data_IF_766234326695
#
_entry.id   IF_766234326695
#
_cell.length_a   1.000
_cell.length_b   1.000
_cell.length_c   1.000
_cell.angle_alpha   90.00
_cell.angle_beta   90.00
_cell.angle_gamma   90.00
#
_symmetry.space_group_name_H-M   'P 1'
#
loop_
_entity.id
_entity.type
_entity.pdbx_description
1 polymer ?
#
# COMPACT_ATOMS: atom_id res chain seq x y z
N UNK A 1 12.70 -5.79 -12.92
CA UNK A 1 13.86 -5.45 -12.75
C UNK A 1 15.11 -5.55 -11.98
N UNK A 2 15.04 -6.66 -10.63
CA UNK A 2 15.72 -7.15 -9.88
C UNK A 2 15.77 -8.50 -10.59
N UNK A 3 15.09 -9.53 -10.83
CA UNK A 3 15.65 -10.27 -11.76
C UNK A 3 16.13 -10.38 -13.16
N UNK A 4 15.61 -9.32 -13.68
CA UNK A 4 16.58 -9.18 -14.73
C UNK A 4 18.33 -8.60 -14.09
N UNK A 5 18.26 -7.80 -13.37
CA UNK A 5 19.66 -7.82 -13.21
C UNK A 5 20.62 -8.70 -12.10
N UNK A 6 20.03 -9.95 -11.44
CA UNK A 6 20.13 -10.95 -11.44
C UNK A 6 20.95 -11.52 -12.48
N UNK A 7 20.36 -11.95 -13.46
CA UNK A 7 20.12 -12.53 -14.50
C UNK A 7 21.77 -12.13 -15.04
N UNK A 8 21.85 -11.00 -15.12
CA UNK A 8 22.47 -10.45 -16.45
C UNK A 8 23.82 -10.40 -15.63
N UNK A 9 23.84 -10.11 -14.18
CA UNK A 9 25.07 -9.93 -13.90
C UNK A 9 25.52 -11.14 -12.64
N UNK A 10 24.78 -12.31 -12.48
CA UNK A 10 25.13 -13.16 -12.16
C UNK A 10 24.40 -14.68 -12.06
N UNK A 11 23.72 -14.60 -13.46
CA UNK A 11 23.21 -15.53 -14.39
C UNK A 11 22.72 -16.47 -13.34
N UNK A 12 21.70 -15.73 -12.35
CA UNK A 12 20.60 -16.48 -11.50
C UNK A 12 19.26 -15.92 -11.94
N UNK A 13 18.56 -17.43 -12.28
CA UNK A 13 16.89 -16.77 -12.54
C UNK A 13 16.12 -16.66 -11.77
N UNK A 14 15.61 -15.63 -11.45
CA UNK A 14 14.36 -15.38 -10.80
C UNK A 14 13.05 -15.58 -10.76
N UNK A 15 12.03 -16.85 -9.98
CA UNK A 15 11.17 -17.06 -10.87
C UNK A 15 9.92 -15.95 -9.89
N UNK A 16 9.13 -15.46 -10.00
CA UNK A 16 7.79 -14.99 -9.67
C UNK A 16 6.74 -15.59 -9.23
N UNK A 17 6.45 -15.64 -8.05
CA UNK A 17 5.19 -16.43 -7.31
C UNK A 17 4.27 -15.17 -7.00
N UNK A 18 3.38 -14.95 -7.84
CA UNK A 18 2.50 -13.68 -7.60
C UNK A 18 1.26 -14.30 -7.20
N UNK A 19 0.55 -13.30 -6.06
CA UNK A 19 -0.07 -13.13 -4.82
C UNK A 19 -1.04 -11.91 -4.76
N UNK A 20 -2.07 -12.28 -4.42
CA UNK A 20 -3.20 -11.23 -3.95
C UNK A 20 -3.13 -10.39 -3.06
N UNK A 21 -2.90 -11.35 -1.90
CA UNK A 21 -2.52 -9.98 -0.57
C UNK A 21 -1.39 -10.40 0.39
N UNK A 22 -1.68 -10.05 1.30
CA UNK A 22 -0.18 -9.79 2.60
C UNK A 22 -0.21 -11.27 2.65
N UNK A 23 -1.11 -12.18 3.56
CA UNK A 23 -0.84 -13.48 4.35
C UNK A 23 -0.62 -14.76 2.57
N UNK A 24 -1.02 -14.44 1.61
CA UNK A 24 -0.82 -15.16 0.22
C UNK A 24 0.73 -14.96 0.00
N UNK A 25 1.01 -13.83 0.29
CA UNK A 25 2.58 -13.66 -0.22
C UNK A 25 3.21 -14.05 0.37
N UNK A 26 3.11 -14.28 2.06
CA UNK A 26 3.98 -14.95 3.13
C UNK A 26 4.26 -16.09 3.07
N UNK A 27 3.03 -16.58 3.01
CA UNK A 27 3.05 -18.48 2.41
C UNK A 27 3.95 -19.47 1.78
N UNK A 28 4.26 -18.80 1.18
CA UNK A 28 5.46 -19.09 0.41
C UNK A 28 6.90 -19.16 0.57
N UNK A 29 7.13 -18.11 1.52
CA UNK A 29 8.01 -17.82 2.28
C UNK A 29 7.75 -18.81 3.57
N UNK A 30 7.12 -18.62 4.18
CA UNK A 30 6.73 -19.91 5.31
C UNK A 30 6.83 -21.30 5.20
N UNK A 31 6.67 -21.85 3.56
CA UNK A 31 6.61 -23.21 3.72
C UNK A 31 7.82 -23.57 2.51
N UNK A 32 8.77 -22.74 2.93
CA UNK A 32 10.52 -22.63 1.95
C UNK A 32 10.07 -22.39 0.47
N UNK A 33 8.74 -22.43 -0.39
CA UNK A 33 8.82 -22.97 -1.46
C UNK A 33 9.44 -21.29 -2.20
N UNK A 34 9.37 -20.03 -1.57
CA UNK A 34 9.69 -18.68 -1.79
C UNK A 34 11.31 -18.55 -1.33
N UNK A 35 12.49 -18.25 -1.60
CA UNK A 35 13.37 -17.66 -0.79
C UNK A 35 13.07 -15.71 0.04
N UNK A 36 12.45 -15.27 -0.81
CA UNK A 36 12.28 -14.20 -0.17
C UNK A 36 10.69 -13.34 -0.85
N UNK A 37 9.98 -12.35 -0.08
CA UNK A 37 9.18 -11.92 -0.19
C UNK A 37 8.98 -10.19 -0.31
N UNK A 38 8.32 -10.08 -1.42
CA UNK A 38 8.03 -8.93 -1.42
C UNK A 38 6.66 -8.08 -1.11
N UNK A 39 6.67 -7.27 0.21
CA UNK A 39 5.94 -7.17 1.46
C UNK A 39 5.71 -5.62 1.37
N UNK A 40 4.85 -5.01 1.81
CA UNK A 40 4.91 -3.43 2.32
C UNK A 40 4.85 -3.73 3.61
N UNK A 41 3.76 -2.83 4.49
CA UNK A 41 3.88 -2.86 5.96
C UNK A 41 3.46 -4.31 6.41
N UNK A 42 2.88 -5.26 5.79
CA UNK A 42 2.61 -6.18 6.17
C UNK A 42 3.69 -7.69 6.60
N UNK A 43 4.89 -6.63 6.50
CA UNK A 43 6.35 -7.46 7.13
C UNK A 43 6.06 -6.88 8.82
N UNK A 44 6.03 -5.98 9.31
CA UNK A 44 5.96 -5.24 10.46
C UNK A 44 4.69 -6.39 11.63
N UNK A 45 3.18 -6.16 10.70
CA UNK A 45 2.23 -6.94 11.20
C UNK A 45 2.72 -8.22 11.20
N UNK A 46 3.89 -9.38 10.12
CA UNK A 46 3.72 -10.67 10.48
C UNK A 46 4.98 -10.56 11.67
N UNK A 47 6.48 -9.87 11.85
CA UNK A 47 7.08 -10.01 12.64
C UNK A 47 5.87 -9.43 14.09
N UNK A 48 5.41 -8.68 14.32
CA UNK A 48 4.55 -8.63 15.64
C UNK A 48 3.27 -9.44 15.88
N UNK A 49 3.14 -10.24 15.13
CA UNK A 49 1.91 -11.27 15.19
C UNK A 49 0.72 -10.54 15.08
N UNK A 50 0.06 -9.35 14.44
CA UNK A 50 -0.72 -8.88 14.37
C UNK A 50 -1.75 -9.12 13.53
N UNK A 51 -3.04 -8.85 13.52
CA UNK A 51 -4.14 -9.10 12.51
C UNK A 51 -4.45 -10.63 11.92
N UNK A 52 -4.52 -10.93 11.05
CA UNK A 52 -4.57 -12.36 10.05
C UNK A 52 -3.08 -13.18 10.79
N UNK A 53 -2.13 -12.25 11.07
CA UNK A 53 -0.74 -13.22 11.80
C UNK A 53 -1.24 -13.38 13.03
N UNK A 54 -1.81 -12.51 13.80
CA UNK A 54 -1.93 -12.63 15.04
C UNK A 54 -2.89 -14.16 15.83
N UNK A 55 -3.41 -15.33 14.27
CA UNK A 55 -4.04 -16.18 14.64
C UNK A 55 -3.10 -17.49 15.39
N UNK A 56 -3.94 -18.32 15.83
CA UNK A 56 -2.55 -19.99 16.05
C UNK A 56 -2.19 -20.54 15.29
N UNK A 57 -2.74 -20.21 13.74
CA UNK A 57 -1.96 -20.96 12.77
C UNK A 57 -1.01 -20.09 12.22
N UNK A 58 -1.09 -18.77 12.25
CA UNK A 58 0.48 -17.83 12.12
C UNK A 58 1.53 -17.51 13.04
N UNK A 59 0.93 -16.63 14.47
CA UNK A 59 1.75 -16.49 15.39
C UNK A 59 2.76 -15.24 14.40
N UNK A 60 3.41 -14.75 15.67
CA UNK A 60 4.77 -13.82 14.82
C UNK A 60 5.58 -14.69 14.33
N UNK A 61 6.02 -14.27 13.03
CA UNK A 61 7.06 -14.75 11.85
C UNK A 61 8.71 -14.44 12.22
N UNK A 62 9.28 -15.18 11.98
CA UNK A 62 10.99 -14.74 12.13
C UNK A 62 11.50 -14.24 10.55
N UNK A 63 11.12 -13.36 10.20
CA UNK A 63 11.12 -12.47 9.00
C UNK A 63 12.23 -11.66 9.10
N UNK A 64 13.02 -11.06 8.32
CA UNK A 64 14.20 -10.12 8.46
C UNK A 64 14.04 -9.27 7.16
N UNK A 65 14.26 -7.90 6.75
CA UNK A 65 14.24 -7.26 6.41
C UNK A 65 15.61 -7.09 5.38
N UNK A 66 15.68 -7.31 4.18
CA UNK A 66 16.86 -8.00 4.01
C UNK A 66 17.38 -5.99 2.66
N UNK A 67 15.90 -5.76 2.15
CA UNK A 67 15.94 -4.96 1.25
C UNK A 67 15.25 -3.31 1.46
N UNK A 68 15.25 -1.95 1.44
CA UNK A 68 14.01 -1.07 1.58
C UNK A 68 14.13 0.11 0.22
N UNK A 69 13.37 0.69 -0.10
CA UNK A 69 13.85 1.75 -0.69
C UNK A 69 12.81 2.75 0.04
N UNK A 70 13.42 3.98 -0.52
CA UNK A 70 12.68 5.17 -0.53
C UNK A 70 12.93 6.06 -1.73
N UNK A 71 11.59 6.53 -2.30
CA UNK A 71 12.14 7.44 -3.93
C UNK A 71 11.14 8.46 -3.63
N UNK A 72 11.00 9.05 -4.88
CA UNK A 72 9.97 10.24 -5.64
C UNK A 72 8.68 10.12 -5.04
N UNK A 73 8.72 8.59 -5.04
CA UNK A 73 6.72 8.16 -5.22
C UNK A 73 6.30 8.51 -3.58
N UNK A 74 5.74 8.04 -3.07
CA UNK A 74 4.32 8.06 -2.29
C UNK A 74 3.38 7.07 -1.74
N UNK A 75 2.76 7.01 -0.78
CA UNK A 75 1.93 5.90 -0.55
C UNK A 75 0.68 6.36 0.37
N UNK A 76 -0.28 6.67 -0.69
CA UNK A 76 -1.48 7.37 -0.06
C UNK A 76 -3.13 6.77 -0.51
N UNK A 77 -4.02 7.45 -0.45
CA UNK A 77 -5.45 6.74 -0.95
C UNK A 77 -5.35 7.53 -2.72
N UNK A 78 -5.40 6.96 -3.64
CA UNK A 78 -5.67 7.45 -5.32
C UNK A 78 -7.42 7.20 -5.77
N UNK A 79 -7.36 8.24 -6.18
CA UNK A 79 -9.13 8.47 -6.03
C UNK A 79 -9.43 9.23 -7.19
N UNK A 80 -10.77 8.78 -7.83
CA UNK A 80 -11.08 8.90 -8.89
C UNK A 80 -11.26 10.33 -9.37
N UNK A 81 -10.84 10.81 -10.22
CA UNK A 81 -10.74 12.81 -10.43
C UNK A 81 -11.93 12.85 -10.90
N UNK A 82 -12.99 12.51 -11.18
CA UNK A 82 -14.70 12.78 -10.93
C UNK A 82 -15.30 12.34 -10.12
N UNK A 83 -14.71 12.15 -8.92
CA UNK A 83 -15.28 11.77 -7.86
C UNK A 83 -15.66 12.94 -6.80
N UNK A 84 -14.80 14.36 -7.50
CA UNK A 84 -15.04 15.67 -6.80
C UNK A 84 -14.34 15.85 -5.38
N UNK A 85 -13.42 14.77 -4.55
CA UNK A 85 -12.44 14.81 -3.97
C UNK A 85 -11.21 15.29 -4.25
N UNK A 86 -11.46 16.30 -3.10
CA UNK A 86 -9.81 17.30 -3.41
C UNK A 86 -9.35 17.62 -1.69
N UNK A 87 -9.95 16.86 -0.66
CA UNK A 87 -9.28 16.65 0.49
C UNK A 87 -9.54 14.97 0.96
N UNK A 88 -8.67 15.05 2.01
CA UNK A 88 -8.86 13.49 2.76
C UNK A 88 -10.49 13.82 3.40
N UNK A 89 -11.13 14.61 4.04
CA UNK A 89 -12.27 14.91 4.47
C UNK A 89 -13.68 14.42 3.61
N UNK A 90 -13.25 14.67 2.29
CA UNK A 90 -14.46 14.41 1.13
C UNK A 90 -14.40 13.16 0.88
N UNK A 91 -13.89 12.53 1.37
CA UNK A 91 -13.93 10.65 1.18
C UNK A 91 -15.23 10.65 2.09
N UNK A 92 -15.59 10.94 3.18
CA UNK A 92 -16.74 11.03 3.68
C UNK A 92 -17.94 10.72 3.21
N UNK A 93 -18.71 8.98 3.13
CA UNK A 93 -19.36 8.52 2.37
C UNK A 93 -19.56 8.19 0.91
N UNK A 94 -17.94 8.34 0.10
CA UNK A 94 -17.36 7.82 -0.69
C UNK A 94 -17.12 6.53 -0.57
N UNK A 95 -17.21 5.23 -1.84
CA UNK A 95 -16.89 3.72 -1.79
C UNK A 95 -15.23 4.01 -1.75
N UNK A 96 -14.99 3.52 -0.59
CA UNK A 96 -13.40 2.81 -0.84
C UNK A 96 -13.10 1.92 -0.46
N UNK A 97 -11.97 0.61 -1.18
CA UNK A 97 -11.68 -0.05 -1.53
C UNK A 97 -10.59 -0.37 -0.35
N UNK A 98 -11.02 -1.69 0.53
CA UNK A 98 -10.32 -3.00 1.00
C UNK A 98 -9.75 -3.76 0.54
N UNK A 99 -8.83 -4.73 0.47
CA UNK A 99 -8.69 -6.05 0.45
C UNK A 99 -8.52 -7.38 1.33
N UNK A 100 -9.11 -7.71 1.54
CA UNK A 100 -9.45 -9.46 2.50
C UNK A 100 -7.98 -9.85 2.52
N UNK A 101 -7.65 -10.32 4.00
CA UNK A 101 -6.05 -10.95 4.04
C UNK A 101 -4.83 -9.63 3.50
N UNK A 102 -5.26 -8.49 3.57
CA UNK A 102 -4.49 -7.47 3.60
C UNK A 102 -4.18 -6.35 4.53
N UNK A 103 -3.97 -7.23 6.08
CA UNK A 103 -3.88 -6.29 6.75
C UNK A 103 -2.95 -4.68 6.75
N UNK A 104 -1.97 -4.38 6.23
CA UNK A 104 -1.05 -3.51 5.79
C UNK A 104 -1.73 -2.72 5.32
N UNK A 105 -2.46 -2.97 3.70
CA UNK A 105 -3.26 -2.30 2.75
C UNK A 105 -4.51 -1.74 3.52
N UNK A 106 -5.40 -2.14 4.75
CA UNK A 106 -5.89 -1.86 5.00
C UNK A 106 -5.94 -1.22 6.27
N UNK A 107 -5.13 -0.86 7.14
CA UNK A 107 -4.67 -0.02 8.01
C UNK A 107 -3.92 0.79 7.27
N UNK A 108 -3.22 0.88 6.33
CA UNK A 108 -2.59 1.88 5.86
C UNK A 108 -4.04 2.97 5.51
N UNK A 109 -5.00 2.56 4.73
CA UNK A 109 -6.36 3.10 4.12
C UNK A 109 -6.81 3.57 5.41
N UNK A 110 -6.98 3.08 6.42
CA UNK A 110 -7.54 3.80 7.79
C UNK A 110 -6.70 4.55 8.33
N UNK A 111 -5.45 4.52 8.71
CA UNK A 111 -4.51 5.80 8.87
C UNK A 111 -4.98 7.18 7.88
N UNK A 112 -4.63 6.76 6.96
CA UNK A 112 -5.42 7.92 5.33
C UNK A 112 -6.48 8.57 6.03
N UNK A 113 -7.45 7.87 6.48
CA UNK A 113 -8.70 8.23 6.68
C UNK A 113 -8.71 8.91 8.23
N UNK A 114 -7.67 8.62 8.82
CA UNK A 114 -7.84 8.94 10.61
C UNK A 114 -6.89 10.22 10.37
N UNK A 115 -6.33 10.79 9.08
CA UNK A 115 -5.40 11.77 8.92
C UNK A 115 -6.76 12.83 9.19
N UNK A 116 -8.11 12.97 8.41
CA UNK A 116 -8.94 13.87 8.31
C UNK A 116 -10.37 13.73 9.50
N UNK A 117 -9.80 12.80 10.61
CA UNK A 117 -10.43 12.23 11.74
C UNK A 117 -11.77 11.64 11.13
N UNK A 118 -11.68 10.71 10.31
CA UNK A 118 -12.71 9.52 10.06
C UNK A 118 -12.30 8.21 9.82
N UNK A 119 -13.30 7.21 10.10
CA UNK A 119 -13.00 5.95 10.29
C UNK A 119 -13.63 5.22 9.05
N UNK A 120 -13.66 3.99 9.12
CA UNK A 120 -14.48 3.08 8.24
C UNK A 120 -15.86 3.43 8.41
N UNK A 121 -16.60 3.85 9.49
CA UNK A 121 -17.71 4.13 9.34
C UNK A 121 -17.99 5.20 8.82
N UNK A 122 -17.21 6.21 8.48
CA UNK A 122 -17.81 7.46 8.02
C UNK A 122 -17.90 7.01 6.16
N UNK A 123 -17.01 5.91 5.49
CA UNK A 123 -17.03 5.56 4.34
C UNK A 123 -17.98 4.35 3.86
N UNK A 124 -18.26 4.11 2.43
CA UNK A 124 -18.57 3.17 2.03
C UNK A 124 -17.68 1.65 1.84
N UNK A 125 -17.04 0.72 2.56
CA UNK A 125 -16.25 0.11 2.70
C UNK A 125 -16.89 -0.87 1.42
N UNK A 126 -15.77 -1.26 0.40
CA UNK A 126 -16.23 -2.18 -0.73
C UNK A 126 -14.88 -3.07 -0.51
N UNK A 127 -15.30 -4.09 -0.53
CA UNK A 127 -14.10 -5.67 -0.04
C UNK A 127 -13.79 -6.20 -1.72
N UNK A 128 -12.36 -6.49 -1.90
CA UNK A 128 -11.96 -6.57 -2.85
C UNK A 128 -10.72 -8.38 -2.16
N UNK A 129 -10.85 -9.04 -3.29
CA UNK A 129 -10.47 -10.18 -3.19
C UNK A 129 -8.76 -9.98 -3.38
N UNK A 130 -8.49 -8.99 -4.08
CA UNK A 130 -6.63 -8.81 -3.93
C UNK A 130 -6.71 -6.88 -4.86
N UNK A 131 -5.01 -6.51 -4.43
CA UNK A 131 -4.91 -5.58 -4.97
C UNK A 131 -5.39 -5.00 -5.88
N UNK A 132 -4.90 -5.70 -7.38
CA UNK A 132 -5.54 -5.24 -8.94
C UNK A 132 -7.00 -5.07 -8.85
N UNK A 133 -7.64 -6.01 -8.56
CA UNK A 133 -9.06 -6.01 -8.77
C UNK A 133 -9.78 -4.74 -7.85
N UNK A 134 -9.26 -4.04 -6.55
CA UNK A 134 -9.41 -3.11 -5.88
C UNK A 134 -9.02 -1.90 -7.03
N UNK A 135 -8.31 -1.97 -7.60
CA UNK A 135 -7.86 -0.78 -8.27
C UNK A 135 -8.71 -0.58 -9.86
N UNK A 136 -9.20 -1.93 -10.18
CA UNK A 136 -9.58 -2.02 -11.31
C UNK A 136 -11.12 -1.69 -11.04
N UNK A 137 -11.53 -1.38 -10.09
CA UNK A 137 -13.17 -1.05 -9.68
C UNK A 137 -13.28 0.06 -9.27
N UNK A 138 -12.14 1.22 -8.87
CA UNK A 138 -12.03 2.67 -9.47
C UNK A 138 -12.43 2.61 -11.10
N UNK A 139 -11.53 2.05 -11.97
CA UNK A 139 -12.02 2.18 -13.39
C UNK A 139 -13.03 1.23 -14.25
N UNK A 140 -13.59 0.70 -13.10
CA UNK A 140 -15.04 0.21 -13.65
C UNK A 140 -16.06 1.21 -12.74
N UNK A 141 -15.98 2.17 -11.80
CA UNK A 141 -16.40 2.94 -11.11
C UNK A 141 -17.17 2.13 -10.19
N UNK A 142 -16.93 0.97 -9.16
CA UNK A 142 -17.41 -0.05 -8.53
C UNK A 142 -16.89 0.77 -7.09
N UNK A 143 -15.83 1.36 -6.86
CA UNK A 143 -14.98 2.52 -5.68
C UNK A 143 -14.84 3.66 -6.45
N UNK A 144 -14.47 4.78 -5.67
CA UNK A 144 -14.25 6.38 -5.67
C UNK A 144 -12.56 6.70 -5.58
N UNK A 145 -12.19 5.26 -4.22
CA UNK A 145 -10.78 5.35 -4.18
C UNK A 145 -10.03 3.88 -3.30
N UNK A 146 -8.96 4.07 -3.45
CA UNK A 146 -7.85 2.73 -3.40
C UNK A 146 -6.26 3.30 -2.82
N UNK A 147 -6.07 2.57 -1.55
CA UNK A 147 -4.76 2.28 -1.34
C UNK A 147 -3.92 1.82 -1.98
N UNK A 148 -2.56 3.44 -2.38
CA UNK A 148 -1.60 2.80 -3.25
C UNK A 148 -0.48 2.97 -3.31
N UNK A 149 0.86 3.24 -3.85
CA UNK A 149 1.88 3.59 -4.08
C UNK A 149 1.34 4.55 -5.45
N UNK A 150 1.54 6.09 -5.48
CA UNK A 150 1.62 6.87 -6.83
C UNK A 150 2.32 6.20 -8.27
N UNK A 151 3.44 5.09 -7.89
CA UNK A 151 3.93 4.48 -9.09
C UNK A 151 3.81 3.41 -9.49
N UNK A 152 2.44 2.94 -8.68
CA UNK A 152 1.95 1.37 -9.25
C UNK A 152 1.02 1.58 -10.88
N UNK A 153 1.49 0.30 -11.03
CA UNK A 153 0.90 0.03 -12.77
C UNK A 153 -0.84 0.61 -12.45
N UNK A 154 -1.57 -0.38 -11.76
CA UNK A 154 -2.60 0.35 -11.53
C UNK A 154 -3.28 1.29 -11.14
N UNK A 155 -2.47 2.17 -10.68
CA UNK A 155 -2.71 3.82 -10.64
C UNK A 155 -2.35 4.37 -11.83
N UNK A 156 -1.83 3.99 -12.83
CA UNK A 156 -1.15 4.40 -13.96
C UNK A 156 -2.50 4.50 -15.08
N UNK A 157 -3.01 2.92 -14.79
CA UNK A 157 -4.36 2.54 -15.50
C UNK A 157 -5.81 3.32 -15.27
N UNK A 158 -5.36 3.79 -13.94
CA UNK A 158 -7.12 4.82 -13.46
C UNK A 158 -6.38 6.24 -14.17
N UNK A 159 -5.20 7.10 -14.36
CA UNK A 159 -5.07 7.76 -14.82
C UNK A 159 -5.00 7.98 -16.29
N UNK A 160 -5.22 6.68 -16.82
CA UNK A 160 -5.19 6.84 -18.24
C UNK A 160 -6.83 6.67 -18.80
N UNK A 161 -7.70 5.96 -17.73
CA UNK A 161 -9.03 6.06 -17.57
C UNK A 161 -9.78 7.39 -17.70
N UNK A 162 -11.31 6.92 -18.09
CA UNK A 162 -11.86 8.23 -18.20
C UNK A 162 -11.56 8.99 -16.98
N UNK A 163 -11.98 8.02 -16.38
CA UNK A 163 -11.96 8.96 -14.57
C UNK A 163 -10.93 9.50 -14.09
N UNK A 164 -10.06 9.23 -14.66
CA UNK A 164 -8.56 9.92 -14.40
C UNK A 164 -7.78 9.33 -12.72
N UNK A 165 -7.09 10.16 -12.30
CA UNK A 165 -6.50 10.15 -11.02
C UNK A 165 -6.65 11.19 -9.57
N UNK A 166 -6.30 11.73 -8.97
CA UNK A 166 -6.19 12.73 -8.21
C UNK A 166 -5.45 11.73 -6.88
N UNK A 167 -4.82 12.76 -5.94
CA UNK A 167 -3.99 12.60 -4.32
C UNK A 167 -4.47 13.32 -3.64
N UNK A 168 -5.54 13.05 -2.60
CA UNK A 168 -5.89 14.06 -1.77
C UNK A 168 -4.15 14.20 -0.73
N UNK A 169 -4.17 15.25 -0.70
CA UNK A 169 -3.15 15.90 0.02
C UNK A 169 -3.04 15.75 1.47
N UNK A 170 -1.92 14.80 2.42
CA UNK A 170 -2.08 15.16 3.64
C UNK A 170 -1.06 16.27 4.01
N UNK A 171 -0.64 17.42 4.10
CA UNK A 171 0.02 18.15 4.39
C UNK A 171 1.09 17.74 6.21
N UNK A 172 2.14 19.07 6.45
CA UNK A 172 2.96 18.39 6.98
C UNK A 172 2.61 19.26 7.96
N UNK A 173 2.12 20.06 7.77
CA UNK A 173 1.80 20.83 8.90
C UNK A 173 0.56 20.91 9.90
N UNK A 174 -0.04 20.20 9.03
CA UNK A 174 -1.77 19.65 9.93
C UNK A 174 -1.09 18.60 10.95
N UNK A 175 -0.29 19.11 12.13
CA UNK A 175 0.08 18.35 13.26
C UNK A 175 -0.80 16.96 14.03
N UNK A 176 -2.38 18.19 13.85
CA UNK A 176 -3.22 17.38 14.83
C UNK A 176 -3.67 16.12 14.08
N UNK A 177 -3.97 16.24 12.35
CA UNK A 177 -4.01 14.85 11.04
C UNK A 177 -2.85 14.34 11.26
N UNK A 178 -1.82 14.34 11.55
CA UNK A 178 -0.61 13.78 11.53
C UNK A 178 -0.37 12.72 12.75
N UNK A 179 -0.90 13.20 14.05
CA UNK A 179 -1.09 12.28 15.36
C UNK A 179 -2.23 11.38 15.08
N UNK A 180 -3.20 12.03 14.63
CA UNK A 180 -4.34 10.70 13.68
C UNK A 180 -3.80 9.90 13.28
N UNK A 181 -3.52 9.91 11.99
CA UNK A 181 -2.89 9.25 11.20
C UNK A 181 -1.69 8.32 11.78
N UNK A 182 -0.57 8.03 13.05
CA UNK A 182 0.43 7.96 13.31
C UNK A 182 0.12 6.99 14.44
N UNK A 183 -1.24 7.43 15.23
CA UNK A 183 -2.05 6.27 16.08
C UNK A 183 -2.22 4.91 15.56
N UNK A 184 -2.61 5.40 14.17
CA UNK A 184 -2.87 3.97 13.61
C UNK A 184 -2.02 3.11 12.67
N UNK A 185 -0.78 3.93 12.37
CA UNK A 185 0.36 3.26 11.55
C UNK A 185 1.15 4.69 12.11
N UNK A 186 1.89 4.14 12.75
CA UNK A 186 2.61 4.59 13.55
C UNK A 186 4.03 4.93 12.26
N UNK A 187 4.53 3.81 11.94
CA UNK A 187 5.93 3.46 10.54
C UNK A 187 5.62 4.79 9.77
N UNK A 188 4.26 5.52 9.45
CA UNK A 188 4.04 6.12 8.20
C UNK A 188 4.26 7.98 8.70
N UNK A 189 5.30 8.20 7.42
CA UNK A 189 5.69 9.77 7.85
C UNK A 189 5.30 10.62 6.85
N UNK A 190 5.24 12.08 6.92
CA UNK A 190 5.02 13.24 5.93
C UNK A 190 5.96 13.42 5.06
N UNK A 191 5.60 13.46 3.59
CA UNK A 191 6.43 12.89 2.06
C UNK A 191 6.28 13.39 0.95
N UNK A 192 7.03 14.34 0.47
CA UNK A 192 6.39 14.75 -0.74
C UNK A 192 6.95 14.18 -1.75
N UNK A 193 5.67 14.07 -2.59
CA UNK A 193 5.90 13.18 -4.11
C UNK A 193 6.13 14.40 -5.25
N UNK A 194 6.94 13.26 -5.74
CA UNK A 194 7.78 14.25 -7.17
C UNK A 194 7.31 13.27 -8.31
N UNK A 195 7.02 12.14 -8.01
CA UNK A 195 6.47 10.84 -9.17
C UNK A 195 5.49 10.05 -9.04
N UNK A 196 4.99 9.58 -10.51
CA UNK A 196 3.65 8.84 -10.35
C UNK A 196 2.54 9.44 -11.22
N UNK A 197 1.39 8.34 -11.04
CA UNK A 197 0.30 8.80 -11.64
C UNK A 197 -0.07 10.26 -11.15
N UNK A 198 -0.42 11.31 -12.32
CA UNK A 198 -1.20 12.81 -11.81
C UNK A 198 0.00 13.60 -10.96
N UNK A 199 1.13 12.97 -10.92
CA UNK A 199 2.25 13.33 -9.92
C UNK A 199 3.88 13.74 -10.98
N UNK A 200 4.57 15.23 -10.84
CA UNK A 200 5.47 15.49 -11.32
C UNK A 200 6.27 15.99 -9.97
N UNK A 201 7.57 16.22 -11.00
CA UNK A 201 8.40 17.53 -10.19
C UNK A 201 7.89 19.01 -10.16
N UNK A 202 7.04 19.33 -11.38
CA UNK A 202 6.07 20.23 -11.39
C UNK A 202 5.20 20.71 -10.86
N UNK A 203 4.63 19.26 -10.32
CA UNK A 203 3.67 19.44 -9.71
C UNK A 203 3.13 18.04 -8.33
N UNK A 204 4.01 18.26 -7.50
CA UNK A 204 4.22 17.77 -6.43
C UNK A 204 3.37 17.58 -5.67
N UNK A 205 3.19 16.18 -5.02
CA UNK A 205 1.87 16.46 -3.93
C UNK A 205 2.57 16.05 -2.71
N UNK A 206 2.01 16.42 -1.19
CA UNK A 206 2.08 16.45 -0.04
C UNK A 206 1.25 15.18 0.66
N UNK A 207 1.80 14.28 0.71
CA UNK A 207 1.32 12.92 0.97
C UNK A 207 2.14 11.88 1.92
N UNK A 208 1.82 11.06 2.35
CA UNK A 208 2.43 9.69 3.19
C UNK A 208 3.66 8.79 2.28
N UNK A 209 4.76 8.51 3.84
CA UNK A 209 5.38 7.64 3.27
C UNK A 209 6.25 6.63 4.01
N UNK A 210 6.88 5.37 3.98
CA UNK A 210 8.00 4.69 4.80
C UNK A 210 8.83 4.37 4.03
N UNK A 211 9.53 3.89 4.75
CA UNK A 211 10.58 3.08 4.22
C UNK A 211 10.14 1.31 3.65
N UNK A 212 10.01 1.35 2.47
CA UNK A 212 8.70 0.09 1.48
C UNK A 212 10.00 -1.41 1.72
N UNK A 213 9.61 -2.25 2.41
CA UNK A 213 10.23 -3.33 2.39
C UNK A 213 10.27 -4.02 0.73
N UNK A 214 11.09 -4.35 0.12
CA UNK A 214 11.24 -4.77 -1.56
C UNK A 214 11.38 -6.27 -0.65
N UNK A 215 11.88 -6.71 -0.03
CA UNK A 215 12.21 -8.10 0.20
C UNK A 215 12.39 -8.70 1.55
N UNK A 216 11.62 -9.85 1.91
CA UNK A 216 11.70 -10.21 3.07
C UNK A 216 11.77 -11.78 3.24
N UNK A 217 13.07 -12.62 4.18
CA UNK A 217 13.44 -13.46 4.77
C UNK A 217 13.31 -14.19 5.76
N UNK A 218 12.90 -15.32 5.95
CA UNK A 218 13.50 -16.02 6.99
C UNK A 218 14.71 -15.98 7.59
N UNK A 219 14.66 -15.24 9.18
CA UNK A 219 15.98 -15.45 10.22
C UNK A 219 16.53 -16.60 9.40
N UNK A 220 16.33 -17.68 9.58
CA UNK A 220 17.60 -19.16 9.26
C UNK A 220 17.57 -19.45 7.89
N UNK A 221 17.11 -18.08 7.10
CA UNK A 221 17.68 -18.33 5.49
C UNK A 221 18.39 -17.20 5.30
N UNK A 222 18.82 -16.32 6.05
CA UNK A 222 19.74 -15.25 6.22
C UNK A 222 21.05 -14.81 6.29
#
# INVERSE_FOLDING_TARGET
AIGKMLKDKHGTDVRVLPAGNDVARLQPLRTGRAFASAMGAGVYFAQEGLFEFGSKEWGPQAVQLTLTTVDCNAGSLGVAADSGVKTVADLKGKRVGFVVGSPALNQNTLGVLAFANLTAKDVKVVEFASYGAMWKGIVNNDVDAAYGTTITGPAKEVESSPRGIVWPPTPPDDKAGWARLQKVTPFINPHLATCGAGISKEKPVQLSNYPYPIYTVYANQA
#
